data_IF_202241290759
#
_entry.id   IF_202241290759
#
_cell.length_a   1.000
_cell.length_b   1.000
_cell.length_c   1.000
_cell.angle_alpha   90.00
_cell.angle_beta   90.00
_cell.angle_gamma   90.00
#
_symmetry.space_group_name_H-M   'P 1'
#
loop_
_entity.id
_entity.type
_entity.pdbx_description
1 polymer ?
#
# COMPACT_ATOMS: atom_id res chain seq x y z
N UNK A 1 18.97 -27.87 -7.65
CA UNK A 1 19.20 -26.53 -6.63
C UNK A 1 18.81 -25.43 -7.58
N UNK A 2 17.43 -25.24 -7.70
CA UNK A 2 16.76 -23.75 -8.29
C UNK A 2 17.70 -22.44 -7.78
N UNK A 3 17.81 -22.21 -8.97
CA UNK A 3 18.99 -20.89 -8.98
C UNK A 3 17.96 -19.87 -8.62
N UNK A 4 17.81 -19.17 -7.27
CA UNK A 4 16.79 -18.10 -6.86
C UNK A 4 17.32 -16.61 -7.16
N UNK A 5 18.32 -16.41 -8.69
CA UNK A 5 18.95 -15.14 -9.62
C UNK A 5 18.20 -14.36 -10.58
N UNK A 6 16.50 -14.71 -10.23
CA UNK A 6 16.17 -13.54 -10.69
C UNK A 6 15.00 -12.50 -9.67
N UNK A 7 15.92 -11.98 -8.81
CA UNK A 7 15.45 -11.29 -8.14
C UNK A 7 15.69 -9.55 -8.60
N UNK A 8 14.56 -9.25 -9.90
CA UNK A 8 14.71 -8.65 -10.33
C UNK A 8 15.11 -7.12 -10.43
N UNK A 9 16.69 -6.47 -10.39
CA UNK A 9 17.30 -5.62 -9.93
C UNK A 9 16.66 -4.39 -10.65
N UNK A 10 15.77 -4.34 -10.69
CA UNK A 10 14.85 -2.79 -11.30
C UNK A 10 15.40 -2.09 -10.17
N UNK A 11 16.62 -1.05 -10.05
CA UNK A 11 17.48 -0.10 -10.19
C UNK A 11 17.40 0.48 -9.20
N UNK A 12 16.76 0.28 -8.36
CA UNK A 12 16.60 1.44 -7.00
C UNK A 12 17.14 0.56 -5.81
N UNK A 13 17.84 0.44 -4.45
CA UNK A 13 17.70 -0.07 -3.22
C UNK A 13 17.25 1.06 -2.14
N UNK A 14 15.90 1.35 -2.49
CA UNK A 14 15.20 2.12 -1.36
C UNK A 14 15.05 1.42 -0.78
N UNK A 15 15.62 1.58 0.94
CA UNK A 15 15.33 0.55 1.87
C UNK A 15 14.78 2.10 2.83
N UNK A 16 13.85 1.32 4.23
CA UNK A 16 12.96 2.16 5.57
C UNK A 16 14.42 3.31 5.44
N UNK A 17 15.38 3.18 5.52
CA UNK A 17 16.56 4.24 5.72
C UNK A 17 16.11 5.43 4.85
N UNK A 18 16.08 4.50 3.19
CA UNK A 18 15.90 5.74 2.19
C UNK A 18 14.42 6.89 2.62
N UNK A 19 13.71 5.98 2.54
CA UNK A 19 12.21 6.64 3.18
C UNK A 19 12.33 7.28 4.58
N UNK A 20 13.05 7.24 5.57
CA UNK A 20 13.63 8.29 6.41
C UNK A 20 13.68 9.60 5.91
N UNK A 21 14.91 9.19 5.33
CA UNK A 21 15.73 10.39 4.51
C UNK A 21 14.81 11.45 4.13
N UNK A 22 13.82 10.53 2.95
CA UNK A 22 12.52 11.47 2.72
C UNK A 22 11.71 11.89 3.21
N UNK A 23 11.62 11.17 4.32
CA UNK A 23 11.04 11.66 5.84
C UNK A 23 11.23 12.50 6.43
N UNK A 24 12.35 13.48 5.94
CA UNK A 24 12.97 14.61 6.92
C UNK A 24 12.97 15.65 5.81
N UNK A 25 12.80 15.90 4.87
CA UNK A 25 12.40 16.82 3.81
C UNK A 25 11.41 17.77 3.96
N UNK A 26 11.97 19.02 4.37
CA UNK A 26 11.07 20.09 4.62
C UNK A 26 9.54 20.14 4.04
N UNK A 27 9.29 20.17 2.58
CA UNK A 27 8.80 19.83 1.14
C UNK A 27 7.86 18.16 1.58
N UNK A 28 8.09 17.15 2.33
CA UNK A 28 7.61 15.76 2.80
C UNK A 28 5.79 15.70 2.71
N UNK A 29 5.68 17.13 3.79
CA UNK A 29 3.92 17.18 3.71
C UNK A 29 3.17 17.62 2.28
N UNK A 30 3.89 18.24 1.48
CA UNK A 30 3.60 17.99 -0.17
C UNK A 30 3.12 16.90 -1.08
N UNK A 31 3.56 15.82 -0.70
CA UNK A 31 3.62 14.60 -1.74
C UNK A 31 2.11 14.49 -1.75
N UNK A 32 1.90 14.21 -2.66
CA UNK A 32 0.62 13.63 -3.07
C UNK A 32 0.61 12.27 -3.85
N UNK A 33 1.61 11.98 -4.41
CA UNK A 33 1.51 10.43 -5.28
C UNK A 33 2.61 10.01 -4.76
N UNK A 34 3.00 8.71 -4.15
CA UNK A 34 4.30 7.63 -4.20
C UNK A 34 4.39 6.69 -4.36
N UNK A 35 5.09 6.15 -5.29
CA UNK A 35 5.54 4.60 -5.52
C UNK A 35 6.31 3.92 -5.35
N UNK A 36 6.46 3.13 -4.50
CA UNK A 36 7.84 2.23 -3.84
C UNK A 36 7.24 0.93 -4.23
N UNK A 37 6.65 0.50 -5.31
CA UNK A 37 6.19 -0.94 -6.19
C UNK A 37 7.70 -1.50 -6.34
N UNK A 38 7.66 -2.58 -6.31
CA UNK A 38 8.93 -3.61 -6.27
C UNK A 38 10.21 -3.51 -5.15
N UNK A 39 10.16 -2.36 -3.99
CA UNK A 39 10.83 -2.17 -3.12
C UNK A 39 10.97 -3.27 -2.53
N UNK A 40 11.58 -4.43 -2.35
CA UNK A 40 11.87 -5.05 -1.29
C UNK A 40 11.95 -5.40 0.08
N UNK A 41 13.19 -3.98 -0.10
CA UNK A 41 13.71 -3.31 1.38
C UNK A 41 13.61 -2.67 1.99
N UNK A 42 11.84 -2.21 1.88
CA UNK A 42 10.72 -1.46 2.28
C UNK A 42 9.66 -2.06 3.05
N UNK A 43 9.65 -2.53 4.78
CA UNK A 43 8.81 -2.64 5.40
C UNK A 43 7.97 -1.76 6.42
N UNK A 44 7.03 -2.03 7.03
CA UNK A 44 6.48 -1.32 7.90
C UNK A 44 7.11 0.15 8.23
N UNK A 45 8.33 0.11 8.89
CA UNK A 45 9.23 0.66 9.46
C UNK A 45 9.43 1.54 8.78
N UNK A 46 9.48 1.68 7.44
CA UNK A 46 9.69 3.01 6.57
C UNK A 46 8.70 3.50 6.03
N UNK A 47 7.72 2.61 5.93
CA UNK A 47 6.25 3.04 5.28
C UNK A 47 5.70 3.95 6.25
N UNK A 48 5.75 3.92 7.82
CA UNK A 48 5.45 4.28 9.30
C UNK A 48 6.15 5.78 9.05
N UNK A 49 7.10 5.60 9.29
CA UNK A 49 8.22 7.11 8.86
C UNK A 49 7.52 7.96 7.76
N UNK A 50 7.49 7.15 6.87
CA UNK A 50 7.31 8.34 5.68
C UNK A 50 6.04 8.88 5.88
N UNK A 51 4.72 8.41 6.10
CA UNK A 51 3.62 8.39 5.84
C UNK A 51 3.18 9.02 7.22
N UNK A 52 3.37 9.13 8.49
CA UNK A 52 3.67 9.79 9.49
C UNK A 52 3.70 11.49 9.19
N UNK A 53 4.47 12.09 7.92
CA UNK A 53 4.73 13.48 7.75
C UNK A 53 4.15 13.29 6.58
N UNK A 54 3.90 12.12 5.58
CA UNK A 54 3.47 12.82 4.44
C UNK A 54 1.60 12.67 4.21
N UNK A 55 0.88 13.79 5.04
CA UNK A 55 -0.19 13.96 5.65
C UNK A 55 -1.15 14.12 4.03
N UNK A 56 -0.47 14.88 2.89
CA UNK A 56 -1.28 15.16 1.88
C UNK A 56 -1.19 13.87 0.56
N UNK A 57 -1.18 12.64 1.24
CA UNK A 57 -1.06 11.63 0.28
C UNK A 57 -2.54 11.43 -0.61
N UNK A 58 -2.92 11.44 -1.88
CA UNK A 58 -3.68 11.21 -2.46
C UNK A 58 -3.69 9.32 -3.00
N UNK A 59 -2.47 9.47 -3.78
CA UNK A 59 -2.05 7.76 -4.50
C UNK A 59 -0.75 7.54 -3.64
N UNK A 60 -1.23 5.61 -3.02
CA UNK A 60 0.25 5.21 -2.33
C UNK A 60 0.20 4.55 -3.55
N UNK A 61 1.19 3.88 -3.93
CA UNK A 61 1.38 2.33 -4.43
C UNK A 61 2.94 1.45 -3.20
N UNK A 62 2.91 0.73 -2.82
CA UNK A 62 3.53 -0.37 -2.07
C UNK A 62 3.41 -1.25 -2.10
N UNK A 63 2.99 -1.84 -3.39
CA UNK A 63 3.06 -3.13 -3.92
C UNK A 63 4.70 -3.74 -4.10
N UNK A 64 4.99 -5.27 -3.79
CA UNK A 64 6.33 -5.92 -3.85
C UNK A 64 6.84 -5.53 -2.74
N UNK A 65 6.28 -4.51 -1.48
CA UNK A 65 6.84 -4.35 -0.32
C UNK A 65 6.64 -5.92 0.69
N UNK A 66 7.39 -5.15 1.65
CA UNK A 66 7.28 -6.06 2.65
C UNK A 66 6.65 -5.58 4.10
N UNK A 67 5.42 -5.47 3.33
CA UNK A 67 4.44 -4.50 4.86
C UNK A 67 3.15 -5.70 5.14
N UNK A 68 2.68 -5.35 6.27
CA UNK A 68 1.79 -5.45 7.02
C UNK A 68 0.32 -4.99 7.10
N UNK A 69 -0.43 -5.39 7.71
CA UNK A 69 -1.37 -4.69 8.21
C UNK A 69 -1.05 -3.29 9.48
N UNK A 70 0.01 -3.08 10.05
CA UNK A 70 0.41 -2.32 10.82
C UNK A 70 0.79 -1.05 10.03
N UNK A 71 1.30 -1.32 8.21
CA UNK A 71 1.48 0.03 7.58
C UNK A 71 -0.03 0.79 7.04
N UNK A 72 -1.10 -0.90 6.92
CA UNK A 72 -2.19 -0.17 6.85
C UNK A 72 -3.10 0.63 8.29
N UNK A 73 -2.81 0.31 8.90
CA UNK A 73 -3.37 0.83 10.24
C UNK A 73 -2.85 2.40 9.93
N UNK A 74 -1.43 1.95 10.28
CA UNK A 74 -0.93 3.75 10.49
C UNK A 74 -1.33 4.31 9.06
N UNK A 75 -1.14 4.36 7.66
CA UNK A 75 -1.84 4.47 6.72
C UNK A 75 -3.33 5.40 7.16
N UNK A 76 -3.97 4.57 7.44
CA UNK A 76 -5.25 4.66 7.77
C UNK A 76 -5.49 6.03 8.71
N UNK A 77 -4.76 6.25 9.73
CA UNK A 77 -4.41 7.56 10.50
C UNK A 77 -4.14 8.25 10.31
N UNK A 78 -2.77 8.83 9.46
CA UNK A 78 -1.74 9.51 8.86
C UNK A 78 -2.51 10.14 8.02
N UNK A 79 -3.20 9.42 6.51
CA UNK A 79 -3.10 10.12 5.25
C UNK A 79 -5.01 9.98 5.39
N UNK A 80 -5.51 10.74 5.50
CA UNK A 80 -7.26 11.65 5.53
C UNK A 80 -7.53 11.89 3.81
N UNK A 81 -6.70 12.19 2.96
CA UNK A 81 -7.39 12.69 1.75
C UNK A 81 -6.67 11.31 0.91
N UNK A 82 -6.49 10.34 1.10
CA UNK A 82 -5.89 8.59 0.39
C UNK A 82 -7.29 8.48 -0.74
N UNK A 83 -6.99 8.73 -1.93
CA UNK A 83 -7.64 8.39 -3.02
C UNK A 83 -7.67 7.00 -3.55
N UNK A 84 -6.59 6.38 -3.68
CA UNK A 84 -6.02 5.29 -4.23
C UNK A 84 -4.84 4.79 -3.85
N UNK A 85 -4.78 3.22 -3.19
CA UNK A 85 -3.94 2.58 -2.80
C UNK A 85 -3.86 1.16 -3.83
N UNK A 86 -2.11 1.06 -3.90
CA UNK A 86 -1.93 -0.57 -4.44
C UNK A 86 -0.80 -1.41 -3.76
N UNK A 87 -1.49 -2.79 -3.19
CA UNK A 87 -1.39 -3.63 -2.37
C UNK A 87 -0.94 -4.56 -2.97
N UNK A 88 -0.11 -4.53 -4.63
CA UNK A 88 0.16 -5.96 -5.36
C UNK A 88 1.17 -6.54 -4.75
N UNK A 89 0.81 -7.65 -4.81
CA UNK A 89 1.90 -9.29 -3.81
C UNK A 89 2.74 -8.55 -2.36
N UNK A 90 1.50 -7.72 -1.74
CA UNK A 90 1.82 -7.76 -0.23
C UNK A 90 1.44 -8.80 0.68
N UNK A 91 2.10 -9.83 0.36
CA UNK A 91 1.37 -11.26 1.23
C UNK A 91 1.09 -11.30 2.50
N UNK A 92 0.93 -10.30 3.32
CA UNK A 92 1.61 -10.52 4.64
C UNK A 92 0.39 -9.01 5.38
N UNK A 93 -0.58 -8.76 4.35
CA UNK A 93 -2.26 -8.20 4.52
C UNK A 93 -2.60 -8.82 4.48
N UNK A 94 -3.76 -8.79 5.69
CA UNK A 94 -4.58 -9.87 6.12
C UNK A 94 -6.56 -8.72 5.64
N UNK A 95 -7.16 -9.08 5.71
CA UNK A 95 -8.63 -8.60 6.04
C UNK A 95 -8.62 -7.60 6.81
N UNK A 96 -8.14 -7.48 7.81
CA UNK A 96 -8.24 -6.92 9.24
C UNK A 96 -7.79 -5.66 9.08
N UNK A 97 -6.32 -5.61 8.28
CA UNK A 97 -6.23 -4.27 7.92
C UNK A 97 -7.06 -3.11 6.86
N UNK A 98 -7.00 -4.39 5.83
CA UNK A 98 -7.90 -3.65 4.43
C UNK A 98 -9.07 -2.91 5.31
N UNK A 99 -9.96 -4.30 5.87
CA UNK A 99 -11.49 -3.59 6.93
C UNK A 99 -10.84 -2.07 7.61
N UNK A 100 -10.01 -1.89 8.26
CA UNK A 100 -9.45 -0.82 8.87
C UNK A 100 -9.25 0.57 7.94
N UNK A 101 -8.46 0.21 6.81
CA UNK A 101 -7.67 1.19 5.93
C UNK A 101 -9.27 1.42 5.42
N UNK A 102 -10.37 0.71 5.22
CA UNK A 102 -11.35 1.04 4.12
C UNK A 102 -12.22 2.14 5.17
N UNK A 103 -12.40 1.57 6.56
CA UNK A 103 -13.22 2.62 7.35
C UNK A 103 -12.72 3.94 7.28
N UNK A 104 -11.63 3.85 7.30
CA UNK A 104 -10.61 5.55 8.35
C UNK A 104 -10.55 6.30 7.05
N UNK A 105 -10.19 5.46 5.96
CA UNK A 105 -9.96 6.46 4.86
C UNK A 105 -11.15 6.60 3.67
N UNK A 106 -11.88 7.59 4.70
CA UNK A 106 -13.27 7.80 3.78
C UNK A 106 -13.14 8.39 2.58
N UNK A 107 -12.15 8.62 1.63
CA UNK A 107 -11.63 9.21 0.45
C UNK A 107 -11.42 7.86 0.00
N UNK A 108 -11.16 7.35 0.01
CA UNK A 108 -10.09 6.08 -0.49
C UNK A 108 -11.74 5.17 -1.61
N UNK A 109 -11.47 5.43 -3.44
CA UNK A 109 -12.30 5.29 -4.25
C UNK A 109 -11.38 4.00 -5.37
N UNK A 110 -10.25 3.49 -4.86
CA UNK A 110 -9.73 2.91 -5.55
C UNK A 110 -8.54 2.02 -4.60
N UNK A 111 -9.11 0.67 -4.63
CA UNK A 111 -7.64 -0.10 -4.08
C UNK A 111 -7.35 -1.45 -4.90
N UNK A 112 -5.95 -1.85 -5.05
CA UNK A 112 -5.53 -3.12 -5.83
C UNK A 112 -4.73 -3.73 -4.86
N UNK A 113 -5.41 -5.04 -4.46
CA UNK A 113 -5.25 -6.34 -3.91
C UNK A 113 -4.54 -7.81 -4.37
N UNK A 114 -4.42 -7.03 -5.68
CA UNK A 114 -3.79 -8.43 -6.68
C UNK A 114 -2.66 -8.83 -6.05
N UNK A 115 -2.66 -10.54 -5.72
CA UNK A 115 -1.26 -10.81 -5.29
C UNK A 115 -1.30 -11.13 -3.57
N UNK A 116 -2.40 -10.55 -3.09
CA UNK A 116 -2.18 -10.71 -1.74
C UNK A 116 -3.17 -11.76 -1.19
N UNK A 117 -3.26 -12.45 0.03
CA UNK A 117 -3.73 -13.53 0.54
C UNK A 117 -4.72 -13.27 0.88
N UNK A 118 -5.47 -12.17 0.62
CA UNK A 118 -7.13 -11.89 1.35
C UNK A 118 -7.87 -12.83 0.27
N UNK A 119 -9.17 -13.47 1.05
CA UNK A 119 -10.05 -13.91 -0.10
C UNK A 119 -10.52 -13.44 -0.32
N UNK A 120 -11.27 -13.79 -1.55
CA UNK A 120 -12.49 -12.84 -2.39
C UNK A 120 -13.65 -12.84 -1.63
N UNK A 121 -14.28 -13.12 -0.55
CA UNK A 121 -15.40 -13.37 0.45
C UNK A 121 -15.29 -11.88 1.00
N UNK A 122 -14.06 -11.69 1.45
CA UNK A 122 -13.70 -10.18 2.42
C UNK A 122 -14.28 -9.08 1.32
N UNK A 123 -13.87 -9.35 0.07
CA UNK A 123 -14.48 -8.00 -0.62
C UNK A 123 -16.09 -7.61 -0.70
N UNK A 124 -16.88 -8.44 -0.25
CA UNK A 124 -17.72 -8.11 -0.04
C UNK A 124 -18.36 -7.36 1.42
N UNK A 125 -17.52 -7.62 2.14
CA UNK A 125 -17.94 -7.23 3.31
C UNK A 125 -17.06 -5.60 3.20
N UNK A 126 -16.18 -5.37 2.23
CA UNK A 126 -15.63 -3.95 1.69
C UNK A 126 -16.38 -3.21 1.32
N UNK A 127 -17.02 -3.82 0.46
CA UNK A 127 -18.72 -3.16 -0.20
C UNK A 127 -19.34 -2.81 0.51
N UNK A 128 -20.10 -3.54 1.39
CA UNK A 128 -21.07 -3.29 2.33
C UNK A 128 -20.54 -2.08 2.59
N UNK A 129 -18.94 -1.80 3.30
CA UNK A 129 -18.60 -0.31 4.17
C UNK A 129 -18.71 0.59 2.92
N UNK A 130 -18.40 0.72 1.50
CA UNK A 130 -18.08 1.26 0.96
C UNK A 130 -18.46 0.44 -0.92
N UNK A 131 -19.93 1.03 -1.18
CA UNK A 131 -20.64 0.37 -2.13
C UNK A 131 -19.43 1.06 -3.39
N UNK A 132 -19.08 1.93 -3.80
CA UNK A 132 -18.43 2.49 -4.67
C UNK A 132 -17.15 2.67 -5.27
N UNK A 133 -16.51 1.70 -3.95
CA UNK A 133 -15.01 1.22 -3.72
C UNK A 133 -14.87 0.47 -4.93
N UNK A 134 -13.75 0.91 -5.97
CA UNK A 134 -13.19 -0.04 -7.02
C UNK A 134 -12.14 -0.75 -6.25
N UNK A 135 -12.43 -2.31 -6.15
CA UNK A 135 -11.73 -3.31 -5.78
C UNK A 135 -10.91 -3.40 -7.13
N UNK A 136 -9.57 -4.03 -7.07
CA UNK A 136 -8.76 -5.17 -8.05
C UNK A 136 -8.47 -5.64 -7.71
N UNK A 137 -8.99 -7.39 -7.85
CA UNK A 137 -8.94 -8.22 -7.06
C UNK A 137 -8.01 -9.38 -7.90
N UNK A 138 -7.83 -9.00 -8.74
CA UNK A 138 -7.36 -10.29 -9.59
C UNK A 138 -7.60 -9.96 -11.33
N UNK A 139 -7.10 -10.94 -12.59
CA UNK A 139 -7.02 -10.78 -13.88
C UNK A 139 -8.37 -11.49 -14.37
N UNK A 140 -9.53 -10.77 -13.92
CA UNK A 140 -10.44 -10.73 -15.46
C UNK A 140 -10.03 -9.85 -16.55
N UNK A 141 -9.08 -10.67 -17.25
CA UNK A 141 -9.41 -10.56 -18.35
C UNK A 141 -10.31 -9.57 -19.14
N UNK A 142 -10.05 -8.19 -19.72
CA UNK A 142 -11.07 -7.68 -19.96
C UNK A 142 -10.86 -8.17 -21.13
N UNK A 143 -12.22 -8.87 -21.70
CA UNK A 143 -11.67 -9.65 -23.21
C UNK A 143 -11.85 -8.62 -24.14
#
# INVERSE_FOLDING_TARGET
AFNYSSRSRWGCQITDNGLYQISLAKCVSNLTSVSLWGMTGITDKGVVQLITRANSLKHLNIGGTFITDESLSAIAHSCPHLKSIVLWSCRHVTESGLFVLVNKCRKLGSINVWGTRVPLDCFIGLLTIRPALQIKPQGLLLN
#
